data_IF_652614725703
#
_entry.id   IF_652614725703
#
_cell.length_a   1.000
_cell.length_b   1.000
_cell.length_c   1.000
_cell.angle_alpha   90.00
_cell.angle_beta   90.00
_cell.angle_gamma   90.00
#
_symmetry.space_group_name_H-M   'P 1'
#
loop_
_entity.id
_entity.type
_entity.pdbx_description
1 polymer ?
#
# COMPACT_ATOMS: atom_id res chain seq x y z
N UNK A 1 -13.59 -12.57 -16.08
CA UNK A 1 -12.00 -12.38 -16.51
C UNK A 1 -11.59 -11.42 -17.22
N UNK A 2 -11.20 -10.03 -17.23
CA UNK A 2 -10.76 -9.72 -18.33
C UNK A 2 -9.61 -10.43 -18.81
N UNK A 3 -9.98 -10.93 -19.86
CA UNK A 3 -8.62 -11.45 -20.40
C UNK A 3 -7.39 -10.54 -21.14
N UNK A 4 -7.37 -9.68 -20.33
CA UNK A 4 -6.03 -8.74 -20.79
C UNK A 4 -4.59 -9.53 -21.35
N UNK A 5 -3.41 -9.13 -21.44
CA UNK A 5 -2.06 -8.96 -21.16
C UNK A 5 -1.58 -9.48 -20.36
N UNK A 6 -1.62 -10.65 -19.76
CA UNK A 6 -0.80 -10.91 -18.16
C UNK A 6 0.64 -10.37 -18.09
N UNK A 7 1.42 -10.12 -18.83
CA UNK A 7 2.41 -9.99 -18.43
C UNK A 7 2.73 -8.36 -17.98
N UNK A 8 2.17 -7.27 -18.41
CA UNK A 8 1.88 -5.92 -17.75
C UNK A 8 1.54 -5.89 -16.53
N UNK A 9 0.75 -6.38 -16.41
CA UNK A 9 -0.60 -6.57 -14.80
C UNK A 9 0.00 -7.38 -13.39
N UNK A 10 1.09 -8.41 -14.30
CA UNK A 10 1.84 -9.15 -13.01
C UNK A 10 3.24 -8.43 -12.59
N UNK A 11 3.37 -7.07 -13.38
CA UNK A 11 4.87 -6.62 -13.00
C UNK A 11 4.11 -5.78 -12.03
N UNK A 12 3.14 -4.82 -12.49
CA UNK A 12 2.35 -4.03 -11.72
C UNK A 12 1.74 -4.63 -10.25
N UNK A 13 1.43 -6.12 -10.18
CA UNK A 13 1.29 -6.50 -8.73
C UNK A 13 2.28 -6.76 -8.03
N UNK A 14 3.36 -7.43 -8.40
CA UNK A 14 4.81 -7.96 -7.98
C UNK A 14 5.59 -6.40 -7.26
N UNK A 15 5.37 -5.29 -7.81
CA UNK A 15 5.59 -3.66 -7.70
C UNK A 15 5.18 -3.55 -6.23
N UNK A 16 3.97 -4.34 -6.14
CA UNK A 16 3.24 -3.23 -4.30
C UNK A 16 3.70 -4.61 -3.65
N UNK A 17 3.28 -6.03 -3.45
CA UNK A 17 3.66 -6.95 -3.11
C UNK A 17 4.84 -8.05 -2.55
N UNK A 18 5.50 -8.23 -3.69
CA UNK A 18 6.95 -9.44 -3.58
C UNK A 18 7.94 -8.36 -3.56
N UNK A 19 8.13 -7.43 -4.64
CA UNK A 19 9.58 -6.99 -4.85
C UNK A 19 8.85 -5.08 -4.96
N UNK A 20 8.84 -4.97 -3.64
CA UNK A 20 8.16 -3.53 -3.31
C UNK A 20 9.31 -2.45 -2.89
N UNK A 21 9.88 -1.29 -3.43
CA UNK A 21 10.54 -0.36 -3.04
C UNK A 21 10.03 0.76 -2.16
N UNK A 22 9.32 -0.05 -1.32
CA UNK A 22 8.67 0.35 -0.09
C UNK A 22 9.27 -0.15 0.73
N UNK A 23 9.70 -1.76 0.43
CA UNK A 23 10.59 -2.50 1.91
C UNK A 23 12.33 -1.75 2.04
N UNK A 24 12.53 -1.35 1.08
CA UNK A 24 13.59 -0.56 0.73
C UNK A 24 13.47 0.49 1.57
N UNK A 25 12.84 1.40 1.81
CA UNK A 25 12.40 2.53 2.75
C UNK A 25 12.13 2.53 4.07
N UNK A 26 11.63 1.45 4.14
CA UNK A 26 10.98 0.66 5.51
C UNK A 26 12.65 -0.03 6.72
N UNK A 27 13.27 -0.56 5.64
CA UNK A 27 14.37 -1.44 6.65
C UNK A 27 15.12 -0.67 7.49
N UNK A 28 15.75 0.71 6.84
CA UNK A 28 16.41 1.58 7.23
C UNK A 28 15.59 1.77 9.08
N UNK A 29 14.57 2.06 8.79
CA UNK A 29 13.85 2.56 9.84
C UNK A 29 13.46 1.34 10.74
N UNK A 30 13.36 0.35 10.48
CA UNK A 30 13.22 -1.00 11.00
C UNK A 30 14.63 -1.54 12.07
N UNK A 31 15.51 -1.26 11.49
CA UNK A 31 16.68 -1.67 11.66
C UNK A 31 17.34 -1.13 12.78
N UNK A 32 16.92 -0.05 12.99
CA UNK A 32 17.20 1.03 14.32
C UNK A 32 16.47 0.75 15.44
N UNK A 33 15.17 0.20 15.07
CA UNK A 33 14.71 -0.34 16.32
C UNK A 33 14.22 -1.15 16.94
N UNK A 34 15.73 -2.09 16.09
CA UNK A 34 15.46 -3.93 16.32
C UNK A 34 16.91 -3.73 17.73
N UNK A 35 16.57 -4.37 18.68
CA UNK A 35 16.77 -4.95 19.78
C UNK A 35 17.77 -5.69 19.93
N UNK A 36 17.64 -6.84 19.13
CA UNK A 36 18.85 -7.89 18.68
C UNK A 36 18.65 -7.90 17.38
N UNK A 37 19.92 -8.11 16.84
CA UNK A 37 20.18 -8.50 15.01
C UNK A 37 19.58 -9.87 15.19
N UNK A 38 19.26 -11.08 16.00
CA UNK A 38 18.39 -12.31 15.94
C UNK A 38 17.45 -12.05 15.57
N UNK A 39 16.88 -11.19 15.73
CA UNK A 39 15.56 -10.69 15.54
C UNK A 39 15.16 -10.72 14.03
N UNK A 40 16.16 -9.97 13.62
CA UNK A 40 16.09 -9.31 12.08
C UNK A 40 15.21 -10.34 11.10
N UNK A 41 15.80 -11.63 11.35
CA UNK A 41 15.11 -12.42 10.74
C UNK A 41 14.03 -13.21 11.00
N UNK A 42 13.36 -12.80 12.02
CA UNK A 42 11.74 -12.91 12.42
C UNK A 42 10.87 -12.07 12.15
N UNK A 43 11.35 -10.79 12.05
CA UNK A 43 10.90 -9.14 11.83
C UNK A 43 11.09 -8.96 10.27
N UNK A 44 11.85 -9.14 9.50
CA UNK A 44 11.78 -8.59 8.16
C UNK A 44 10.51 -9.54 7.30
N UNK A 45 11.37 -10.80 7.58
CA UNK A 45 11.04 -12.17 6.51
C UNK A 45 9.47 -12.68 7.31
N UNK A 46 9.51 -12.77 8.44
CA UNK A 46 8.47 -13.15 9.35
C UNK A 46 6.71 -12.16 9.12
N UNK A 47 7.16 -10.98 9.11
CA UNK A 47 6.53 -10.00 8.61
C UNK A 47 5.54 -9.82 6.99
N UNK A 48 6.71 -10.37 6.13
CA UNK A 48 6.83 -10.37 4.96
C UNK A 48 5.37 -11.52 4.75
N UNK A 49 5.64 -12.86 5.22
CA UNK A 49 5.48 -14.23 5.41
C UNK A 49 3.87 -13.96 5.50
N UNK A 50 3.38 -12.77 6.70
CA UNK A 50 2.38 -12.15 7.58
C UNK A 50 1.26 -11.60 6.43
N UNK A 51 2.00 -10.90 5.79
CA UNK A 51 1.62 -9.95 4.73
C UNK A 51 0.86 -10.33 3.60
N UNK A 52 1.85 -11.70 3.27
CA UNK A 52 1.38 -12.51 2.31
C UNK A 52 0.66 -13.60 2.45
N UNK A 53 0.04 -14.14 3.21
CA UNK A 53 -1.05 -15.03 4.63
C UNK A 53 -2.25 -14.00 3.79
N UNK A 54 -1.93 -12.47 4.74
CA UNK A 54 -3.33 -11.62 4.67
C UNK A 54 -3.77 -11.42 3.35
N UNK A 55 -2.66 -11.08 2.27
CA UNK A 55 -3.19 -10.91 0.55
C UNK A 55 -3.54 -11.74 -0.03
N UNK A 56 -3.63 -13.14 0.48
CA UNK A 56 -4.17 -14.46 -0.19
C UNK A 56 -5.11 -14.45 0.20
N UNK A 57 -5.89 -14.17 1.76
CA UNK A 57 -7.35 -13.83 2.42
C UNK A 57 -7.71 -13.19 1.59
N UNK A 58 -7.66 -11.81 1.84
CA UNK A 58 -8.47 -10.42 0.57
C UNK A 58 -8.41 -11.10 -0.83
N UNK A 59 -7.37 -11.82 -1.73
CA UNK A 59 -7.55 -11.82 -3.17
C UNK A 59 -8.65 -13.16 -3.05
N UNK A 60 -8.81 -14.02 -2.19
CA UNK A 60 -9.58 -15.34 -1.95
C UNK A 60 -11.18 -14.78 -2.04
N UNK A 61 -11.07 -14.25 -1.00
CA UNK A 61 -12.64 -13.36 -0.75
C UNK A 61 -12.97 -12.06 -1.80
N UNK A 62 -12.22 -11.59 -2.80
CA UNK A 62 -12.44 -11.13 -3.62
C UNK A 62 -12.56 -11.81 -4.95
N UNK A 63 -12.26 -12.78 -5.26
CA UNK A 63 -12.42 -13.99 -6.55
C UNK A 63 -13.76 -14.64 -5.97
N UNK A 64 -14.15 -15.24 -5.08
CA UNK A 64 -14.98 -15.74 -4.31
C UNK A 64 -16.37 -14.86 -4.57
N UNK A 65 -16.20 -13.83 -4.34
CA UNK A 65 -17.37 -12.69 -4.56
C UNK A 65 -17.47 -12.37 -5.68
N UNK A 66 -16.42 -12.22 -6.54
CA UNK A 66 -17.13 -11.60 -7.62
C UNK A 66 -17.07 -12.25 -9.20
N UNK A 67 -16.81 -13.63 -8.85
CA UNK A 67 -16.55 -15.34 -9.53
C UNK A 67 -18.39 -15.62 -9.69
N UNK A 68 -18.89 -15.41 -8.40
CA UNK A 68 -20.04 -15.91 -8.05
C UNK A 68 -21.05 -14.27 -8.36
N UNK A 69 -21.70 -14.03 -9.85
CA UNK A 69 -23.05 -13.25 -9.94
C UNK A 69 -23.70 -13.02 -8.65
N UNK A 70 -24.42 -14.31 -8.15
CA UNK A 70 -25.58 -13.95 -7.23
C UNK A 70 -25.16 -13.09 -5.95
N UNK A 71 -23.53 -13.08 -5.52
CA UNK A 71 -23.08 -12.81 -4.25
C UNK A 71 -23.14 -11.08 -4.36
N UNK A 72 -22.61 -10.91 -5.45
CA UNK A 72 -22.50 -9.33 -6.09
C UNK A 72 -23.82 -8.65 -5.53
N UNK A 73 -24.06 -8.07 -4.94
CA UNK A 73 -25.36 -7.28 -4.28
C UNK A 73 -25.62 -6.20 -5.21
N UNK A 74 -24.69 -5.89 -5.60
CA UNK A 74 -25.12 -4.67 -7.52
C UNK A 74 -25.48 -5.89 -8.85
N UNK A 75 -25.42 -7.13 -8.86
CA UNK A 75 -25.78 -8.09 -9.80
C UNK A 75 -24.25 -7.04 -11.01
N UNK A 76 -23.73 -6.20 -10.95
CA UNK A 76 -22.58 -5.76 -11.58
C UNK A 76 -21.16 -6.84 -11.55
N UNK A 77 -20.45 -6.67 -12.22
CA UNK A 77 -18.88 -7.13 -12.38
C UNK A 77 -18.14 -6.69 -11.90
N UNK A 78 -17.30 -6.63 -11.10
CA UNK A 78 -16.34 -6.09 -10.81
C UNK A 78 -15.55 -5.10 -12.24
N UNK A 79 -15.69 -5.31 -12.92
CA UNK A 79 -15.25 -4.64 -14.24
C UNK A 79 -16.29 -3.76 -14.24
N UNK A 80 -17.71 -3.30 -14.03
CA UNK A 80 -18.44 -2.05 -13.70
C UNK A 80 -18.88 -1.53 -12.87
N UNK A 81 -18.01 -2.02 -11.82
CA UNK A 81 -18.10 -1.12 -10.03
C UNK A 81 -16.60 -0.48 -10.31
N UNK A 82 -15.79 -0.98 -10.80
CA UNK A 82 -14.59 -0.22 -11.18
C UNK A 82 -14.23 0.75 -12.22
N UNK A 83 -15.22 1.19 -12.77
CA UNK A 83 -15.25 2.46 -13.55
C UNK A 83 -16.46 3.26 -13.13
N UNK A 84 -17.17 3.29 -11.77
CA UNK A 84 -17.61 4.19 -11.01
C UNK A 84 -16.93 4.85 -10.30
N UNK A 85 -16.90 5.91 -10.40
CA UNK A 85 -16.56 7.31 -9.36
C UNK A 85 -16.14 6.45 -7.74
N UNK A 86 -14.75 6.15 -7.15
CA UNK A 86 -14.38 5.58 -6.52
C UNK A 86 -14.56 4.01 -6.04
N UNK A 87 -14.66 3.45 -7.26
CA UNK A 87 -14.66 2.16 -7.65
C UNK A 87 -14.08 1.25 -6.95
N UNK A 88 -12.81 1.24 -6.77
CA UNK A 88 -11.82 0.69 -5.49
C UNK A 88 -12.81 0.58 -4.54
N UNK A 89 -12.50 1.95 -4.14
CA UNK A 89 -13.39 1.50 -2.37
C UNK A 89 -14.43 0.91 -2.71
N UNK A 90 -15.49 1.41 -3.28
CA UNK A 90 -16.92 0.72 -3.62
C UNK A 90 -16.96 -0.57 -4.02
N UNK A 91 -15.98 -1.69 -4.51
CA UNK A 91 -15.53 -3.10 -4.58
C UNK A 91 -15.01 -3.73 -3.43
N UNK A 92 -14.23 -2.88 -2.77
CA UNK A 92 -14.21 -3.55 -1.44
C UNK A 92 -15.19 -2.82 -0.42
N UNK A 93 -15.73 -2.38 -0.15
CA UNK A 93 -17.01 -2.09 0.71
C UNK A 93 -17.99 -3.21 0.06
N UNK A 94 -18.87 -3.37 -0.88
CA UNK A 94 -20.08 -4.22 -1.44
C UNK A 94 -19.16 -5.46 -1.07
N UNK A 95 -18.01 -5.99 -0.92
CA UNK A 95 -17.46 -7.27 -1.04
C UNK A 95 -17.30 -7.79 0.91
N UNK A 96 -16.89 -6.44 1.62
CA UNK A 96 -17.10 -6.82 2.92
C UNK A 96 -18.57 -6.22 3.53
N UNK A 97 -19.56 -5.93 2.71
CA UNK A 97 -21.03 -5.78 2.96
C UNK A 97 -21.61 -7.55 3.10
N UNK A 98 -21.35 -8.09 1.76
CA UNK A 98 -21.85 -9.09 1.29
C UNK A 98 -21.33 -10.17 2.36
N UNK A 99 -19.82 -10.30 2.44
CA UNK A 99 -19.64 -11.88 3.14
C UNK A 99 -18.92 -11.45 4.55
N UNK A 100 -19.38 -10.22 5.18
CA UNK A 100 -19.56 -10.13 6.63
C UNK A 100 -20.46 -8.83 6.88
N UNK A 101 -21.85 -9.35 7.19
CA UNK A 101 -22.74 -8.65 7.47
C UNK A 101 -22.99 -7.77 9.04
N UNK A 102 -23.31 -6.74 8.84
CA UNK A 102 -23.66 -5.90 10.08
C UNK A 102 -22.19 -5.40 10.65
N UNK A 103 -21.91 -5.85 12.31
CA UNK A 103 -20.91 -5.01 12.50
C UNK A 103 -19.21 -5.65 12.17
N UNK A 104 -19.09 -7.01 11.19
CA UNK A 104 -18.38 -7.45 10.81
C UNK A 104 -17.78 -6.42 9.54
N UNK A 105 -18.89 -5.92 8.59
CA UNK A 105 -18.06 -4.98 7.55
C UNK A 105 -17.74 -3.56 8.42
N UNK A 106 -18.23 -3.00 9.44
CA UNK A 106 -17.82 -2.20 9.98
C UNK A 106 -16.33 -2.29 10.58
N UNK A 107 -15.97 -3.14 11.09
CA UNK A 107 -14.71 -3.70 11.54
C UNK A 107 -13.77 -3.80 10.32
N UNK A 108 -14.03 -4.55 9.55
CA UNK A 108 -12.91 -4.34 8.13
C UNK A 108 -13.10 -3.36 7.22
N UNK A 109 -14.10 -2.44 7.09
CA UNK A 109 -13.63 -1.28 6.52
C UNK A 109 -12.75 0.01 7.46
N UNK A 110 -13.12 -0.43 8.87
CA UNK A 110 -11.79 0.42 9.45
C UNK A 110 -10.57 0.06 9.47
N UNK A 111 -10.64 -1.26 9.56
CA UNK A 111 -9.35 -1.80 8.95
C UNK A 111 -8.78 -1.18 7.83
N UNK A 112 -9.25 -1.14 6.48
CA UNK A 112 -9.39 -0.77 5.30
C UNK A 112 -8.89 0.62 5.40
N UNK A 113 -9.27 1.35 6.16
CA UNK A 113 -9.07 3.03 6.28
C UNK A 113 -8.11 3.45 6.83
N UNK A 114 -7.76 2.53 8.23
CA UNK A 114 -6.41 2.61 9.15
C UNK A 114 -5.47 2.16 8.26
N UNK A 115 -4.99 1.38 7.34
CA UNK A 115 -4.39 0.68 6.73
C UNK A 115 -3.58 2.02 6.24
N UNK A 116 -4.43 2.94 4.70
CA UNK A 116 -3.11 3.69 4.05
C UNK A 116 -3.06 4.65 4.99
N UNK A 117 -3.54 4.74 6.22
CA UNK A 117 -3.46 6.30 7.06
C UNK A 117 -1.87 5.63 7.99
N UNK A 118 -1.84 4.21 8.07
CA UNK A 118 -0.34 4.25 8.66
C UNK A 118 0.26 4.08 8.15
N UNK A 119 0.78 3.75 6.99
CA UNK A 119 1.66 3.15 5.95
C UNK A 119 1.93 4.76 5.23
N UNK A 120 1.15 5.61 4.87
CA UNK A 120 1.40 7.34 4.40
C UNK A 120 2.03 8.07 5.78
N UNK A 121 1.80 7.71 6.84
CA UNK A 121 2.54 8.01 8.14
C UNK A 121 3.67 7.73 8.04
N UNK A 122 4.02 6.72 7.83
CA UNK A 122 5.52 5.89 8.08
C UNK A 122 6.29 6.21 6.66
N UNK A 123 5.76 6.27 4.95
CA UNK A 123 6.56 6.89 4.20
C UNK A 123 6.61 8.50 4.33
N UNK A 124 6.26 9.11 4.83
CA UNK A 124 6.47 10.65 4.93
C UNK A 124 7.22 10.94 6.13
N UNK A 125 7.52 10.10 7.16
CA UNK A 125 8.88 9.76 8.02
C UNK A 125 10.04 9.36 7.24
N UNK A 126 9.91 8.17 6.70
CA UNK A 126 11.04 7.95 5.47
C UNK A 126 11.89 9.17 4.81
N UNK A 127 10.71 9.61 4.22
CA UNK A 127 10.74 10.64 3.64
C UNK A 127 11.48 12.06 3.87
N UNK A 128 10.99 12.06 5.08
CA UNK A 128 11.91 13.22 5.86
C UNK A 128 13.21 12.79 6.25
N UNK A 129 13.26 11.51 6.97
CA UNK A 129 14.55 10.85 7.09
C UNK A 129 15.66 11.40 5.92
N UNK A 130 15.24 10.72 5.05
CA UNK A 130 16.33 10.77 3.93
C UNK A 130 16.43 12.37 3.61
N UNK A 131 15.86 13.72 3.13
CA UNK A 131 15.76 14.57 3.52
C UNK A 131 16.95 15.59 4.65
N UNK A 132 16.37 15.02 6.06
CA UNK A 132 17.17 15.25 7.06
C UNK A 132 18.71 14.71 6.72
N UNK A 133 19.13 13.75 6.32
CA UNK A 133 20.41 12.97 6.00
C UNK A 133 21.16 13.65 5.29
N UNK A 134 20.39 13.85 3.94
CA UNK A 134 21.12 14.59 2.82
C UNK A 134 21.23 16.26 2.82
N UNK A 135 20.72 16.58 3.62
CA UNK A 135 20.57 17.64 4.05
C UNK A 135 21.17 18.43 5.16
N UNK A 136 22.01 17.50 6.13
CA UNK A 136 22.29 17.38 7.23
C UNK A 136 22.04 17.86 8.11
N UNK A 137 20.54 18.17 8.33
CA UNK A 137 19.90 18.78 8.88
C UNK A 137 19.74 18.21 10.76
N UNK A 138 19.33 18.73 11.97
CA UNK A 138 19.04 18.53 12.96
C UNK A 138 17.86 17.91 12.94
N UNK A 139 17.23 16.95 13.95
CA UNK A 139 16.36 16.39 13.60
C UNK A 139 15.76 16.24 15.12
N UNK A 140 16.83 17.03 15.80
CA UNK A 140 16.03 16.89 17.79
C UNK A 140 15.01 18.19 17.40
N UNK A 141 15.55 19.69 16.11
CA UNK A 141 14.81 20.64 16.25
C UNK A 141 13.15 20.44 15.81
N UNK A 142 12.37 20.94 16.53
CA UNK A 142 10.66 21.04 16.33
C UNK A 142 10.62 21.72 15.13
N UNK A 143 10.93 22.68 14.98
CA UNK A 143 10.81 23.53 13.77
C UNK A 143 11.36 23.55 12.74
N UNK A 144 12.93 22.67 12.85
CA UNK A 144 13.08 22.19 11.63
C UNK A 144 12.22 20.96 11.01
N UNK A 145 12.20 20.15 12.22
CA UNK A 145 11.16 18.95 11.41
C UNK A 145 10.01 19.38 10.83
N UNK A 146 8.93 20.45 11.15
CA UNK A 146 7.99 20.95 10.83
C UNK A 146 8.08 21.78 9.49
N UNK A 147 9.27 22.43 8.94
CA UNK A 147 9.58 22.87 8.05
C UNK A 147 9.74 21.90 6.62
N UNK A 148 10.08 20.72 6.90
CA UNK A 148 10.27 20.20 6.15
C UNK A 148 9.12 18.84 6.04
N UNK A 149 8.21 18.94 7.12
CA UNK A 149 6.72 18.25 7.03
C UNK A 149 5.80 18.43 6.77
N UNK A 150 5.89 19.75 6.42
CA UNK A 150 4.73 20.82 5.41
C UNK A 150 4.88 20.63 4.59
N UNK A 151 6.11 21.24 3.78
CA UNK A 151 6.12 20.58 1.95
C UNK A 151 5.76 19.69 1.73
N UNK A 152 6.56 18.33 2.40
CA UNK A 152 6.10 17.37 2.23
C UNK A 152 4.33 16.96 2.24
N UNK A 153 3.68 17.52 3.40
CA UNK A 153 2.14 16.79 3.58
C UNK A 153 1.66 17.65 1.98
N UNK A 154 2.10 18.81 1.99
CA UNK A 154 1.56 20.07 0.67
C UNK A 154 1.67 19.45 -0.92
N UNK A 155 3.05 18.42 -0.86
CA UNK A 155 2.81 17.78 -2.24
C UNK A 155 2.21 16.79 -2.32
N UNK A 156 1.70 15.71 -1.06
CA UNK A 156 1.20 14.52 -1.05
C UNK A 156 -0.10 15.59 -1.03
N UNK A 157 -0.70 16.11 -0.68
CA UNK A 157 -2.12 16.29 -0.97
C UNK A 157 -2.12 16.93 -2.35
N UNK A 158 -1.21 17.62 -3.02
CA UNK A 158 -1.39 17.87 -4.54
C UNK A 158 -1.24 16.82 -5.33
N UNK A 159 -0.51 16.05 -5.22
CA UNK A 159 -0.85 14.36 -5.51
C UNK A 159 -1.96 13.91 -5.70
N UNK A 160 -2.85 14.16 -4.61
CA UNK A 160 -3.87 13.12 -3.73
C UNK A 160 -4.96 13.93 -4.81
N UNK A 161 -4.75 15.22 -5.74
CA UNK A 161 -5.71 15.47 -6.69
C UNK A 161 -5.15 15.04 -8.15
N UNK A 162 -4.12 14.13 -8.57
CA UNK A 162 -4.32 13.79 -9.38
C UNK A 162 -4.73 12.17 -9.92
N UNK A 163 -5.16 11.83 -10.98
CA UNK A 163 -6.29 10.78 -10.95
C UNK A 163 -4.89 9.33 -10.66
N UNK A 164 -6.43 8.70 -9.67
CA UNK A 164 -5.09 7.73 -9.51
C UNK A 164 -4.58 6.81 -10.42
N UNK A 165 -5.25 6.33 -11.53
CA UNK A 165 -4.61 5.66 -12.24
C UNK A 165 -3.03 5.76 -13.16
N UNK A 166 -3.14 7.29 -12.64
CA UNK A 166 -1.89 7.90 -13.37
C UNK A 166 -0.95 7.86 -12.64
N UNK A 167 -0.99 8.13 -11.31
CA UNK A 167 -0.49 8.30 -10.24
C UNK A 167 0.26 6.39 -9.05
N UNK A 168 -0.94 5.78 -9.76
CA UNK A 168 -0.57 4.14 -9.69
C UNK A 168 0.83 4.13 -10.62
N UNK A 169 0.38 4.03 -12.02
CA UNK A 169 1.46 4.00 -12.79
C UNK A 169 2.75 3.81 -11.92
N UNK A 170 2.84 5.56 -12.36
CA UNK A 170 4.48 6.19 -12.00
C UNK A 170 4.80 5.44 -10.49
N UNK A 171 3.92 5.21 -9.62
CA UNK A 171 4.64 4.26 -7.97
C UNK A 171 5.07 3.11 -8.37
N UNK A 172 4.11 2.39 -9.28
CA UNK A 172 4.91 1.11 -9.38
C UNK A 172 5.85 1.18 -10.00
N UNK A 173 6.37 2.00 -11.44
CA UNK A 173 7.49 1.84 -11.94
C UNK A 173 8.63 2.60 -10.75
N UNK A 174 8.31 3.24 -10.27
CA UNK A 174 9.26 3.88 -9.64
C UNK A 174 9.57 2.96 -7.98
N UNK A 175 8.84 1.94 -7.70
CA UNK A 175 9.10 0.88 -6.59
C UNK A 175 9.86 -0.30 -7.48
N UNK A 176 9.58 -0.26 -8.44
CA UNK A 176 10.47 -1.56 -9.52
C UNK A 176 11.61 -1.25 -9.54
N UNK A 177 11.73 0.27 -10.19
CA UNK A 177 13.54 0.95 -10.02
C UNK A 177 14.37 0.95 -8.92
N UNK A 178 13.61 1.13 -7.62
CA UNK A 178 14.20 1.28 -6.63
C UNK A 178 14.98 -0.48 -6.12
N UNK A 179 13.75 -1.18 -6.13
CA UNK A 179 13.94 -2.62 -6.20
C UNK A 179 14.75 -3.11 -6.61
N UNK A 180 14.84 -2.68 -8.03
CA UNK A 180 16.49 -3.42 -9.20
C UNK A 180 17.37 -2.11 -8.57
N UNK A 181 17.55 -1.32 -8.28
CA UNK A 181 18.94 -0.81 -7.78
C UNK A 181 19.22 -1.47 -6.39
N UNK A 182 18.37 -2.05 -5.44
CA UNK A 182 18.25 -2.16 -4.07
C UNK A 182 19.66 -3.80 -4.53
N UNK A 183 18.68 -4.69 -5.00
CA UNK A 183 19.06 -6.24 -5.63
C UNK A 183 20.29 -6.16 -6.10
N UNK A 184 20.93 -4.96 -7.02
CA UNK A 184 22.41 -4.92 -7.77
C UNK A 184 23.21 -4.50 -6.77
N UNK A 185 23.15 -3.66 -5.71
CA UNK A 185 24.40 -3.44 -4.62
C UNK A 185 24.26 -4.74 -3.57
#
# INVERSE_FOLDING_TARGET
IVAGPVWPFVSITIACGAISGFHATQSPVISRTLKSEKDGRKIFYGAMICEGIIAMVWASAAIAFYYDPSKAASGMGLEALLKVKGGNATSVYEMCKALLPGVGTVIAMLGVIACPITSGDTAFRSARMVIFDWLKLDEKQIKVRLSVAVPLLLIGYIISKVDYNVVWRYFSWSNQTLAMIVLWC
#
